data_IF_587877890826
#
_entry.id   IF_587877890826
#
_cell.length_a   1.000
_cell.length_b   1.000
_cell.length_c   1.000
_cell.angle_alpha   90.00
_cell.angle_beta   90.00
_cell.angle_gamma   90.00
#
_symmetry.space_group_name_H-M   'P 1'
#
loop_
_entity.id
_entity.type
_entity.pdbx_description
1 polymer ?
#
# COMPACT_ATOMS: atom_id res chain seq x y z
N UNK A 1 -58.48 -72.79 31.90
CA UNK A 1 -59.30 -71.67 32.53
C UNK A 1 -58.01 -71.21 33.31
N UNK A 2 -57.19 -70.35 33.35
CA UNK A 2 -56.05 -69.74 34.05
C UNK A 2 -55.30 -68.31 33.47
N UNK A 3 -54.40 -67.89 33.77
CA UNK A 3 -54.86 -66.80 35.29
C UNK A 3 -55.20 -65.40 35.19
N UNK A 4 -55.67 -64.66 35.95
CA UNK A 4 -55.02 -63.61 37.16
C UNK A 4 -54.36 -62.57 36.90
N UNK A 5 -54.62 -61.72 38.13
CA UNK A 5 -53.90 -60.66 38.94
C UNK A 5 -53.93 -58.94 37.56
N UNK A 6 -54.08 -58.45 37.58
CA UNK A 6 -54.38 -56.99 38.97
C UNK A 6 -54.56 -55.56 38.73
N UNK A 7 -55.11 -54.78 39.90
CA UNK A 7 -55.52 -53.01 39.53
C UNK A 7 -53.65 -52.14 39.52
N UNK A 8 -53.71 -51.68 38.82
CA UNK A 8 -52.53 -50.34 39.47
C UNK A 8 -53.11 -49.24 38.40
N UNK A 9 -53.25 -48.20 39.06
CA UNK A 9 -54.01 -47.11 38.48
C UNK A 9 -52.47 -46.00 37.12
N UNK A 10 -53.48 -45.30 36.80
CA UNK A 10 -53.03 -44.32 35.54
C UNK A 10 -51.60 -43.31 35.88
N UNK A 11 -50.71 -43.45 35.37
CA UNK A 11 -49.06 -42.71 35.76
C UNK A 11 -49.96 -41.62 34.60
N UNK A 12 -50.45 -40.23 34.84
CA UNK A 12 -50.00 -39.23 34.13
C UNK A 12 -48.27 -38.94 33.69
N UNK A 13 -47.98 -38.91 32.51
CA UNK A 13 -46.92 -38.73 31.89
C UNK A 13 -46.99 -37.00 31.62
N UNK A 14 -45.43 -36.70 32.01
CA UNK A 14 -44.86 -35.30 32.19
C UNK A 14 -45.35 -34.29 30.60
N UNK A 15 -45.30 -33.17 31.20
CA UNK A 15 -45.00 -32.43 29.81
C UNK A 15 -43.85 -32.26 29.90
N UNK A 16 -42.90 -32.56 28.42
CA UNK A 16 -41.38 -32.40 28.46
C UNK A 16 -41.79 -31.03 27.28
N UNK A 17 -41.16 -29.89 28.04
CA UNK A 17 -41.27 -28.76 27.06
C UNK A 17 -40.84 -27.74 27.82
N UNK A 18 -39.41 -26.85 27.29
CA UNK A 18 -38.88 -25.57 27.71
C UNK A 18 -37.65 -26.10 28.50
N UNK A 19 -36.74 -26.82 27.95
CA UNK A 19 -35.38 -26.23 28.19
C UNK A 19 -34.63 -26.36 27.10
N UNK A 20 -34.69 -25.15 26.04
CA UNK A 20 -33.43 -25.37 25.09
C UNK A 20 -33.68 -23.80 24.52
N UNK A 21 -32.69 -23.57 24.13
CA UNK A 21 -31.72 -22.35 23.49
C UNK A 21 -31.36 -20.74 24.73
N UNK A 22 -30.56 -20.64 25.33
CA UNK A 22 -29.58 -20.05 26.67
C UNK A 22 -28.60 -20.43 25.81
N UNK A 23 -27.81 -21.00 24.46
CA UNK A 23 -26.59 -20.77 23.69
C UNK A 23 -26.46 -19.84 22.65
N UNK A 24 -26.62 -19.41 22.84
CA UNK A 24 -26.44 -18.22 21.62
C UNK A 24 -24.79 -17.98 22.12
N UNK A 25 -24.36 -18.29 21.05
CA UNK A 25 -22.75 -18.62 20.85
C UNK A 25 -22.25 -17.08 21.12
N UNK A 26 -21.23 -17.26 22.19
CA UNK A 26 -19.81 -16.12 21.78
C UNK A 26 -19.11 -16.68 20.57
N UNK A 27 -19.92 -16.53 19.33
CA UNK A 27 -18.92 -16.66 18.41
C UNK A 27 -17.65 -15.68 17.73
N UNK A 28 -16.13 -16.31 17.91
CA UNK A 28 -15.17 -15.40 18.15
C UNK A 28 -15.89 -14.18 16.99
N UNK A 29 -15.68 -12.91 17.27
CA UNK A 29 -15.72 -12.33 16.29
C UNK A 29 -14.83 -12.19 15.17
N UNK A 30 -15.09 -12.36 13.86
CA UNK A 30 -14.30 -12.56 12.80
C UNK A 30 -13.27 -11.90 13.07
N UNK A 31 -11.94 -12.89 12.99
CA UNK A 31 -10.55 -11.86 13.34
C UNK A 31 -10.40 -10.93 12.78
N UNK A 32 -10.32 -9.78 13.16
CA UNK A 32 -10.71 -8.34 11.81
C UNK A 32 -9.47 -8.99 11.06
N UNK A 33 -8.76 -8.37 9.84
CA UNK A 33 -7.89 -8.30 9.23
C UNK A 33 -6.77 -7.84 10.04
N UNK A 34 -5.98 -8.52 9.72
CA UNK A 34 -4.61 -7.80 10.01
C UNK A 34 -4.22 -6.74 9.52
N UNK A 35 -4.53 -6.63 8.33
CA UNK A 35 -4.04 -5.19 7.37
C UNK A 35 -2.93 -5.27 6.71
N UNK A 36 -2.56 -4.40 5.65
CA UNK A 36 -0.83 -3.87 5.18
C UNK A 36 -0.21 -3.13 5.91
N UNK A 37 0.75 -3.12 6.19
CA UNK A 37 1.74 -2.35 6.45
C UNK A 37 1.61 -0.87 5.92
N UNK A 38 1.44 -0.88 4.27
CA UNK A 38 1.22 0.36 3.77
C UNK A 38 0.11 -0.06 2.85
N UNK A 39 -0.90 1.29 2.71
CA UNK A 39 -1.92 1.06 1.99
C UNK A 39 -2.12 2.80 1.25
N UNK A 40 -1.91 2.55 -0.11
CA UNK A 40 -2.30 3.49 -0.98
C UNK A 40 -3.42 3.85 -1.22
N UNK A 41 -3.98 5.26 -1.10
CA UNK A 41 -5.61 5.55 -1.60
C UNK A 41 -5.45 6.67 -2.99
N UNK A 42 -6.23 7.34 -3.60
CA UNK A 42 -6.32 8.62 -4.52
C UNK A 42 -6.11 8.23 -6.09
N UNK A 43 -6.23 9.41 -6.56
CA UNK A 43 -6.67 9.34 -7.99
C UNK A 43 -5.68 9.22 -9.13
N UNK A 44 -5.55 9.78 -10.07
CA UNK A 44 -4.91 9.34 -11.31
C UNK A 44 -3.49 9.78 -10.93
N UNK A 45 -3.32 11.23 -9.98
CA UNK A 45 -1.08 11.40 -9.82
C UNK A 45 -0.95 10.55 -8.41
N UNK A 46 -1.70 9.72 -8.56
CA UNK A 46 -1.86 8.73 -7.29
C UNK A 46 -1.71 6.99 -8.14
N UNK A 47 -2.58 6.45 -9.17
CA UNK A 47 -2.80 5.53 -10.06
C UNK A 47 -1.39 5.37 -11.09
N UNK A 48 -1.01 6.56 -11.72
CA UNK A 48 0.34 6.64 -12.78
C UNK A 48 -0.64 6.53 -13.79
N UNK A 49 -1.82 7.21 -13.66
CA UNK A 49 -2.47 6.98 -15.24
C UNK A 49 -1.64 7.46 -16.70
N UNK A 50 -2.08 6.50 -17.39
CA UNK A 50 -1.09 6.59 -18.55
C UNK A 50 0.79 6.18 -19.11
N UNK A 51 1.34 5.90 -17.87
CA UNK A 51 2.32 5.66 -17.26
C UNK A 51 2.07 4.11 -18.15
N UNK A 52 3.81 3.51 -18.37
CA UNK A 52 3.78 1.61 -18.63
C UNK A 52 3.06 0.84 -17.40
N UNK A 53 3.11 -0.10 -18.13
CA UNK A 53 2.81 -1.25 -16.75
C UNK A 53 1.60 -1.60 -15.88
N UNK A 54 0.34 -0.89 -17.04
CA UNK A 54 -0.59 -0.70 -15.97
C UNK A 54 -1.23 -2.09 -15.63
N UNK A 55 -1.65 -2.28 -14.27
CA UNK A 55 -1.70 -3.39 -13.80
C UNK A 55 -3.38 -4.22 -13.92
N UNK A 56 -3.73 -5.42 -14.44
CA UNK A 56 -4.75 -6.24 -14.33
C UNK A 56 -5.97 -5.43 -13.40
N UNK A 57 -7.00 -5.17 -13.47
CA UNK A 57 -7.92 -5.00 -13.15
C UNK A 57 -8.44 -6.31 -12.04
N UNK A 58 -8.40 -6.23 -10.84
CA UNK A 58 -8.89 -7.30 -9.96
C UNK A 58 -10.55 -7.64 -10.41
N UNK A 59 -10.81 -9.00 -10.20
CA UNK A 59 -12.61 -8.92 -10.95
C UNK A 59 -13.27 -8.10 -9.54
N UNK A 60 -14.63 -7.46 -10.13
CA UNK A 60 -15.52 -6.61 -9.17
C UNK A 60 -14.95 -5.35 -9.02
N UNK A 61 -13.80 -4.85 -9.41
CA UNK A 61 -13.00 -3.82 -9.12
C UNK A 61 -12.95 -3.19 -10.28
N UNK A 62 -13.66 -1.69 -10.34
CA UNK A 62 -13.62 -0.77 -11.96
C UNK A 62 -11.86 -0.78 -12.49
N UNK A 63 -11.92 -0.23 -13.61
CA UNK A 63 -10.47 0.00 -14.53
C UNK A 63 -9.95 1.07 -13.58
N UNK A 64 -8.67 0.87 -13.12
CA UNK A 64 -8.50 2.14 -12.39
C UNK A 64 -7.04 2.63 -12.88
N UNK A 65 -6.77 1.84 -13.71
CA UNK A 65 -5.22 2.86 -14.40
C UNK A 65 -3.99 2.55 -13.84
N UNK A 66 -3.68 1.62 -12.44
CA UNK A 66 -2.93 1.66 -11.78
C UNK A 66 -1.18 1.18 -12.43
N UNK A 67 -0.51 1.95 -12.53
CA UNK A 67 0.58 1.55 -13.07
C UNK A 67 1.39 0.62 -12.17
N UNK A 68 2.48 -0.23 -12.05
CA UNK A 68 3.18 -0.88 -11.28
C UNK A 68 4.44 0.01 -11.53
N UNK A 69 4.53 1.11 -11.88
CA UNK A 69 5.61 2.45 -11.69
C UNK A 69 5.08 3.50 -10.95
N UNK A 70 3.96 3.52 -10.37
CA UNK A 70 3.22 4.67 -9.44
C UNK A 70 4.21 5.07 -8.38
N UNK A 71 3.96 5.83 -7.35
CA UNK A 71 4.54 6.40 -6.33
C UNK A 71 4.70 5.03 -5.40
N UNK A 72 3.06 4.59 -5.19
CA UNK A 72 3.07 3.98 -3.96
C UNK A 72 4.10 2.74 -4.38
N UNK A 73 4.12 1.98 -5.93
CA UNK A 73 4.76 0.83 -5.89
C UNK A 73 6.31 1.32 -5.57
N UNK A 74 6.62 2.81 -6.04
CA UNK A 74 8.54 2.99 -5.41
C UNK A 74 8.46 2.95 -4.23
N UNK A 75 7.55 3.42 -3.22
CA UNK A 75 7.23 3.38 -1.78
C UNK A 75 7.26 1.81 -1.25
N UNK A 76 6.66 1.12 -1.76
CA UNK A 76 6.49 -0.21 -1.32
C UNK A 76 7.65 -1.10 -1.60
N UNK A 77 8.47 -1.09 -2.38
CA UNK A 77 9.45 -1.59 -3.25
C UNK A 77 10.74 -1.69 -2.55
N UNK A 78 10.74 0.41 -1.94
CA UNK A 78 12.03 0.17 -1.03
C UNK A 78 11.58 0.12 0.15
N UNK A 79 10.60 -0.20 0.82
CA UNK A 79 10.27 -0.76 2.19
C UNK A 79 9.94 -1.90 1.95
N UNK A 80 10.55 -3.30 0.75
CA UNK A 80 10.61 -4.25 0.36
C UNK A 80 9.12 -4.96 0.91
N UNK A 81 8.30 -4.08 0.33
CA UNK A 81 6.91 -4.97 0.74
C UNK A 81 6.32 -6.06 0.29
N UNK A 82 7.03 -6.85 -0.87
CA UNK A 82 6.93 -7.54 -2.07
C UNK A 82 5.62 -7.52 -2.51
N UNK A 83 4.93 -8.08 -3.13
CA UNK A 83 3.92 -8.41 -4.23
C UNK A 83 2.77 -7.48 -3.95
N UNK A 84 2.06 -6.52 -4.60
CA UNK A 84 0.61 -5.53 -4.40
C UNK A 84 -0.48 -6.71 -3.90
N UNK A 85 -1.06 -6.50 -3.15
CA UNK A 85 -2.32 -7.11 -1.92
C UNK A 85 -2.06 -8.57 -1.41
N UNK A 86 -0.67 -9.34 -2.10
CA UNK A 86 -0.89 -10.74 -1.77
C UNK A 86 0.33 -9.97 -0.09
N UNK A 87 1.61 -9.01 -0.09
CA UNK A 87 2.56 -8.92 0.53
C UNK A 87 2.33 -7.76 1.84
N UNK A 88 3.32 -7.28 2.32
CA UNK A 88 2.68 -6.25 3.20
C UNK A 88 1.81 -4.84 2.82
N UNK A 89 1.69 -4.53 1.46
CA UNK A 89 1.27 -3.58 1.02
C UNK A 89 -0.11 -3.64 -0.10
N UNK A 90 -0.85 -2.63 -0.38
CA UNK A 90 -1.88 -2.57 -1.43
C UNK A 90 -2.44 -0.85 -1.78
N UNK A 91 -2.29 -1.35 -3.33
CA UNK A 91 -3.06 0.06 -3.84
C UNK A 91 -4.33 0.22 -3.67
N UNK A 92 -4.91 1.14 -3.50
CA UNK A 92 -6.77 1.22 -3.74
C UNK A 92 -6.72 2.63 -4.79
N UNK A 93 -5.29 3.02 -4.95
CA UNK A 93 -6.05 4.64 -6.20
C UNK A 93 -6.63 3.78 -7.49
N UNK A 94 -7.37 5.21 -7.85
CA UNK A 94 -8.49 5.03 -9.05
C UNK A 94 -8.17 6.50 -9.74
N UNK A 95 -8.22 6.02 -10.92
CA UNK A 95 -7.70 7.45 -12.07
C UNK A 95 -9.09 7.63 -11.52
N UNK A 96 -9.39 9.56 -12.04
CA UNK A 96 -10.56 10.00 -11.90
C UNK A 96 -11.61 10.08 -10.28
N UNK A 97 -11.00 9.13 -9.35
CA UNK A 97 -11.46 9.33 -7.80
C UNK A 97 -11.55 10.40 -7.23
N UNK A 98 -12.73 10.72 -6.69
CA UNK A 98 -13.00 12.17 -5.92
C UNK A 98 -12.88 11.74 -4.30
N UNK A 99 -12.51 12.45 -3.92
CA UNK A 99 -12.50 12.90 -1.89
C UNK A 99 -14.10 12.70 -1.71
N UNK A 100 -14.84 12.71 -2.48
CA UNK A 100 -16.35 12.30 -1.97
C UNK A 100 -17.73 12.20 -3.28
N UNK A 101 -18.54 12.11 -3.17
CA UNK A 101 -19.10 11.93 -4.79
C UNK A 101 -19.07 11.55 -5.65
N UNK A 102 -19.74 11.97 -6.71
CA UNK A 102 -19.91 11.78 -8.31
C UNK A 102 -19.10 12.87 -8.64
N UNK A 103 -18.01 12.83 -9.66
CA UNK A 103 -17.49 13.89 -10.82
C UNK A 103 -17.80 12.86 -12.15
N UNK A 104 -17.61 13.76 -12.90
CA UNK A 104 -17.13 13.63 -14.57
C UNK A 104 -16.33 11.88 -14.54
N UNK A 105 -16.77 11.15 -15.26
CA UNK A 105 -15.98 9.45 -15.31
C UNK A 105 -15.06 9.04 -13.53
N UNK A 106 -15.84 9.29 -12.50
CA UNK A 106 -15.28 8.94 -11.69
C UNK A 106 -16.07 7.47 -11.53
N UNK A 107 -15.19 6.99 -11.32
CA UNK A 107 -15.75 4.98 -10.94
C UNK A 107 -15.77 5.02 -9.29
N UNK A 108 -15.25 5.66 -8.60
CA UNK A 108 -15.86 5.58 -6.82
C UNK A 108 -15.07 6.96 -6.51
N UNK A 109 -15.48 6.81 -5.07
CA UNK A 109 -15.03 7.79 -4.24
C UNK A 109 -14.06 7.80 -3.69
N UNK A 110 -13.29 8.67 -2.33
CA UNK A 110 -12.48 8.13 -1.60
C UNK A 110 -12.51 7.04 -0.82
N UNK A 111 -14.09 7.29 0.14
CA UNK A 111 -15.04 6.40 0.80
C UNK A 111 -14.96 4.76 -0.04
N UNK A 112 -15.73 4.79 -1.57
CA UNK A 112 -15.21 3.85 -1.93
C UNK A 112 -14.46 3.12 -1.87
N UNK A 113 -12.84 3.57 -2.31
CA UNK A 113 -11.62 2.97 -2.33
C UNK A 113 -11.18 2.36 -0.75
N UNK A 114 -11.77 3.00 0.31
CA UNK A 114 -11.59 2.33 1.68
C UNK A 114 -12.24 1.03 2.08
N UNK A 115 -13.31 1.10 1.13
CA UNK A 115 -14.60 -0.04 1.21
C UNK A 115 -14.07 -0.93 0.69
N UNK A 116 -13.11 -0.78 -0.75
CA UNK A 116 -12.46 -1.98 -1.53
C UNK A 116 -11.50 -2.47 -0.84
N UNK A 117 -10.51 -1.51 0.06
CA UNK A 117 -9.58 -1.95 0.82
C UNK A 117 -9.45 -2.67 2.07
N UNK A 118 -10.77 -2.45 2.91
CA UNK A 118 -11.77 -3.20 3.58
C UNK A 118 -12.36 -4.71 3.07
N UNK A 119 -13.02 -5.11 2.22
CA UNK A 119 -13.36 -5.79 1.62
C UNK A 119 -11.98 -6.90 1.32
N UNK A 120 -10.98 -6.31 0.57
CA UNK A 120 -9.72 -7.10 0.42
C UNK A 120 -8.57 -7.15 1.71
N UNK A 121 -9.14 -6.90 3.06
CA UNK A 121 -8.75 -7.09 3.88
C UNK A 121 -7.37 -6.43 4.41
N UNK A 122 -7.40 -5.58 3.51
CA UNK A 122 -5.86 -4.27 3.62
C UNK A 122 -5.53 -3.76 4.69
N UNK A 123 -7.02 -3.22 5.17
CA UNK A 123 -6.89 -2.28 6.67
C UNK A 123 -7.29 -2.76 7.45
N UNK A 124 -6.17 -2.87 8.48
CA UNK A 124 -6.80 -3.24 9.81
C UNK A 124 -5.36 -2.71 11.07
N UNK A 125 -5.18 -4.09 12.26
CA UNK A 125 -4.23 -3.25 13.17
C UNK A 125 -2.96 -3.37 13.17
N UNK A 126 -2.64 -4.19 11.95
CA UNK A 126 -1.05 -3.87 11.41
C UNK A 126 -0.93 -3.02 10.32
N UNK A 127 -1.89 -2.44 9.50
CA UNK A 127 -1.57 -0.50 9.15
C UNK A 127 -0.81 -0.09 10.20
N UNK A 128 -0.07 0.28 9.17
CA UNK A 128 0.91 1.74 9.61
C UNK A 128 0.90 2.46 8.92
N UNK A 129 0.61 3.07 7.83
CA UNK A 129 1.21 3.82 7.01
C UNK A 129 0.03 3.90 5.88
N UNK A 130 -0.59 4.98 5.73
CA UNK A 130 -1.49 5.05 4.47
C UNK A 130 -1.17 6.43 4.24
N UNK A 131 -1.39 6.54 2.68
CA UNK A 131 -1.50 7.96 1.70
C UNK A 131 -2.47 7.79 1.19
N UNK A 132 -2.47 9.42 0.87
CA UNK A 132 -3.71 9.52 0.08
C UNK A 132 -3.83 11.11 -1.09
N UNK A 133 -4.21 10.76 -1.88
CA UNK A 133 -4.32 11.99 -3.15
C UNK A 133 -5.67 12.13 -3.33
N UNK A 134 -5.73 13.56 -3.68
CA UNK A 134 -7.46 13.49 -4.44
C UNK A 134 -7.92 15.52 -4.31
N UNK A 135 -8.84 15.58 -4.75
CA UNK A 135 -9.27 16.85 -4.72
C UNK A 135 -9.47 17.34 -5.80
N UNK A 136 -8.62 17.21 -6.96
CA UNK A 136 -8.99 17.81 -8.47
C UNK A 136 -9.84 17.49 -9.12
N UNK A 137 -10.42 16.23 -8.98
CA UNK A 137 -11.73 15.98 -9.22
C UNK A 137 -12.97 15.96 -8.84
N UNK A 138 -12.79 16.70 -7.66
CA UNK A 138 -14.09 17.20 -6.77
C UNK A 138 -14.63 18.05 -7.53
N UNK A 139 -16.23 18.18 -7.41
CA UNK A 139 -16.97 19.24 -8.00
C UNK A 139 -17.47 19.79 -6.35
N UNK A 140 -16.42 21.47 -6.34
CA UNK A 140 -16.44 22.03 -4.96
C UNK A 140 -17.53 22.69 -5.04
N UNK A 141 -18.40 22.91 -6.17
CA UNK A 141 -19.24 24.07 -7.02
C UNK A 141 -20.41 23.35 -7.49
N UNK A 142 -21.83 23.00 -7.09
CA UNK A 142 -22.76 21.84 -7.36
C UNK A 142 -22.91 21.59 -9.11
N UNK A 143 -22.17 22.28 -10.08
CA UNK A 143 -21.82 22.24 -10.95
C UNK A 143 -20.65 22.09 -11.62
N UNK A 144 -20.44 21.36 -12.90
CA UNK A 144 -19.16 21.34 -13.63
C UNK A 144 -18.44 20.81 -13.53
N UNK A 145 -17.01 20.48 -13.85
CA UNK A 145 -15.87 20.03 -14.42
C UNK A 145 -15.20 19.49 -13.14
N UNK A 146 -14.48 19.25 -12.26
CA UNK A 146 -13.32 18.99 -11.22
C UNK A 146 -12.69 20.32 -11.44
N UNK A 147 -12.64 20.90 -10.35
CA UNK A 147 -11.66 22.08 -10.12
C UNK A 147 -10.46 22.56 -11.18
N UNK A 148 -9.79 21.04 -11.20
CA UNK A 148 -8.45 20.74 -12.10
C UNK A 148 -8.61 20.69 -13.08
N UNK A 149 -9.19 19.83 -13.61
CA UNK A 149 -9.80 19.52 -14.83
C UNK A 149 -10.86 20.86 -15.55
N UNK A 150 -11.30 21.49 -14.97
CA UNK A 150 -11.55 23.27 -15.76
C UNK A 150 -10.83 23.89 -15.53
N UNK A 151 -9.70 23.92 -14.68
CA UNK A 151 -8.35 24.69 -15.10
C UNK A 151 -7.65 24.24 -16.03
N UNK A 152 -7.37 23.00 -16.26
CA UNK A 152 -7.12 22.17 -17.32
C UNK A 152 -7.37 22.49 -18.59
N UNK A 153 -8.76 22.92 -19.02
CA UNK A 153 -9.77 22.78 -20.00
C UNK A 153 -9.67 24.19 -20.76
N UNK A 154 -10.00 25.22 -19.23
CA UNK A 154 -9.60 26.83 -19.74
C UNK A 154 -8.46 26.86 -19.94
N UNK A 155 -7.26 26.35 -19.89
CA UNK A 155 -6.19 26.67 -19.78
C UNK A 155 -5.55 26.60 -21.87
N UNK A 156 -6.21 25.41 -22.53
CA UNK A 156 -6.39 25.28 -23.70
C UNK A 156 -6.98 25.51 -24.43
N UNK A 157 -8.37 26.46 -23.64
CA UNK A 157 -9.11 27.12 -24.84
C UNK A 157 -8.97 28.97 -24.67
N UNK A 158 -8.63 28.81 -26.25
CA UNK A 158 -8.76 30.35 -26.53
C UNK A 158 -9.78 31.09 -26.17
N UNK A 159 -11.08 30.71 -26.25
CA UNK A 159 -12.22 31.11 -25.87
C UNK A 159 -12.38 31.54 -24.33
N UNK A 160 -11.15 30.88 -23.16
CA UNK A 160 -11.72 31.08 -22.14
C UNK A 160 -11.42 32.34 -21.13
N UNK A 161 -11.76 33.24 -20.96
CA UNK A 161 -11.45 34.61 -20.32
C UNK A 161 -11.00 34.11 -18.53
N UNK A 162 -10.31 35.06 -18.20
CA UNK A 162 -10.07 35.52 -16.63
C UNK A 162 -11.53 34.71 -16.01
N UNK A 163 -12.69 35.02 -15.72
CA UNK A 163 -13.66 34.75 -15.61
C UNK A 163 -14.67 34.15 -16.32
N UNK A 164 -14.59 32.57 -16.07
CA UNK A 164 -15.05 31.63 -17.18
C UNK A 164 -16.64 31.48 -16.66
N UNK A 165 -17.56 30.61 -17.10
CA UNK A 165 -18.57 30.30 -16.71
C UNK A 165 -18.39 29.30 -15.45
N UNK A 166 -18.72 29.23 -14.25
CA UNK A 166 -18.73 28.96 -12.45
C UNK A 166 -19.50 28.11 -13.21
N UNK A 167 -20.13 27.55 -13.73
CA UNK A 167 -21.26 26.42 -13.95
C UNK A 167 -20.60 25.01 -15.17
N UNK A 168 -19.57 25.47 -15.91
CA UNK A 168 -18.76 24.93 -16.72
C UNK A 168 -17.27 24.09 -15.82
N UNK A 169 -16.47 25.50 -15.70
CA UNK A 169 -14.98 25.58 -15.15
C UNK A 169 -15.16 25.53 -13.37
N UNK A 170 -15.62 25.37 -12.69
CA UNK A 170 -15.61 25.68 -11.29
C UNK A 170 -15.43 27.33 -10.72
N UNK A 171 -15.66 27.34 -9.62
CA UNK A 171 -15.03 28.48 -9.08
C UNK A 171 -14.13 28.02 -7.85
N UNK A 172 -12.68 29.05 -7.92
CA UNK A 172 -11.67 29.02 -7.84
C UNK A 172 -11.98 29.19 -5.64
N UNK A 173 -12.83 30.09 -5.43
CA UNK A 173 -12.98 30.30 -4.00
C UNK A 173 -13.73 29.32 -3.64
N UNK A 174 -14.41 28.16 -4.14
CA UNK A 174 -15.36 27.00 -4.13
C UNK A 174 -14.60 25.85 -2.87
N UNK A 175 -13.39 26.00 -3.22
CA UNK A 175 -12.59 25.16 -1.89
C UNK A 175 -11.45 25.77 -1.37
N UNK A 176 -12.16 25.11 0.48
CA UNK A 176 -11.75 25.54 1.08
C UNK A 176 -11.03 24.97 2.25
N UNK A 177 -9.79 24.72 3.16
CA UNK A 177 -9.81 24.00 3.77
C UNK A 177 -10.86 23.40 4.52
N UNK A 178 -11.69 23.91 5.51
CA UNK A 178 -13.06 23.35 5.72
C UNK A 178 -13.61 22.51 4.78
N UNK A 179 -14.16 22.93 4.10
CA UNK A 179 -14.87 22.07 2.55
C UNK A 179 -13.63 20.57 1.99
N UNK A 180 -12.47 20.85 1.98
CA UNK A 180 -11.60 19.57 1.86
C UNK A 180 -11.62 18.50 2.76
N UNK A 181 -11.21 18.94 4.17
CA UNK A 181 -11.70 18.46 5.22
C UNK A 181 -13.03 17.93 5.66
N UNK A 182 -14.28 18.37 5.12
CA UNK A 182 -15.34 18.15 5.27
C UNK A 182 -15.51 16.69 4.05
N UNK A 183 -14.75 16.61 3.14
CA UNK A 183 -15.29 15.64 2.00
C UNK A 183 -14.50 14.49 2.38
N UNK A 184 -13.15 14.59 3.09
CA UNK A 184 -12.27 13.72 3.48
C UNK A 184 -12.92 12.35 4.49
N UNK A 185 -13.39 13.42 5.11
CA UNK A 185 -13.59 13.16 6.99
C UNK A 185 -14.26 11.45 6.78
N UNK A 186 -15.21 11.43 5.93
CA UNK A 186 -15.67 10.20 6.22
C UNK A 186 -15.05 9.24 6.07
N UNK A 187 -14.28 8.95 4.74
CA UNK A 187 -13.15 8.29 4.68
C UNK A 187 -11.69 7.71 5.82
N UNK A 188 -11.48 8.98 6.14
CA UNK A 188 -10.28 8.76 7.04
C UNK A 188 -11.10 8.56 8.60
N UNK A 189 -12.18 8.48 8.88
CA UNK A 189 -12.76 8.10 10.02
C UNK A 189 -13.07 6.28 9.96
N UNK A 190 -13.29 6.43 8.58
CA UNK A 190 -13.32 4.58 8.35
C UNK A 190 -12.02 4.24 8.37
N UNK A 191 -10.68 5.00 7.64
CA UNK A 191 -9.76 4.16 7.78
C UNK A 191 -8.81 4.34 9.59
N UNK A 192 -9.46 5.37 10.06
CA UNK A 192 -9.09 5.20 11.53
C UNK A 192 -9.62 3.86 12.13
N UNK A 193 -10.83 3.38 11.67
CA UNK A 193 -12.09 2.86 12.61
C UNK A 193 -11.24 1.19 12.54
N UNK A 194 -10.77 1.51 10.95
CA UNK A 194 -10.42 -0.45 10.76
C UNK A 194 -8.91 -0.34 10.87
N UNK A 195 -7.90 0.66 11.07
CA UNK A 195 -6.70 1.17 11.05
C UNK A 195 -5.98 1.85 12.42
N UNK A 196 -6.22 1.43 13.70
CA UNK A 196 -6.03 2.82 14.79
C UNK A 196 -4.64 2.49 14.79
N UNK A 197 -3.77 2.01 14.30
CA UNK A 197 -2.29 2.47 14.32
C UNK A 197 -1.57 3.01 13.16
N UNK A 198 -2.57 3.24 12.24
CA UNK A 198 -1.73 3.86 11.01
C UNK A 198 -1.49 5.02 11.14
N UNK A 199 -0.55 6.17 10.65
CA UNK A 199 -0.42 7.30 10.18
C UNK A 199 -0.94 7.46 8.55
N UNK A 200 -1.72 8.41 8.83
CA UNK A 200 -2.39 8.90 7.12
C UNK A 200 -1.77 10.14 7.17
N UNK A 201 -1.70 9.75 5.67
CA UNK A 201 -0.81 11.33 4.93
C UNK A 201 -1.33 11.81 3.59
N UNK A 202 -1.87 13.03 4.02
CA UNK A 202 -1.85 13.57 2.77
C UNK A 202 -1.30 14.15 1.71
N UNK A 203 -0.77 13.32 0.31
CA UNK A 203 0.22 13.70 -0.28
C UNK A 203 -0.30 14.76 -1.30
N UNK A 204 0.37 15.92 -1.08
CA UNK A 204 0.43 17.28 -2.04
C UNK A 204 0.41 17.31 -3.58
N UNK A 205 -0.92 17.61 -4.71
CA UNK A 205 -0.26 17.50 -5.69
C UNK A 205 0.96 18.39 -6.07
N UNK A 206 1.66 17.71 -7.05
CA UNK A 206 2.94 18.06 -6.81
C UNK A 206 2.50 19.54 -8.45
N UNK A 207 3.24 20.34 -8.08
CA UNK A 207 3.66 21.90 -9.09
C UNK A 207 3.84 21.32 -10.47
N UNK A 208 2.37 20.81 -11.08
CA UNK A 208 2.18 21.03 -12.62
C UNK A 208 2.40 21.76 -13.24
N UNK A 209 1.96 22.95 -12.87
CA UNK A 209 1.68 24.14 -13.97
C UNK A 209 2.69 25.18 -12.85
N UNK A 210 3.56 25.91 -13.33
CA UNK A 210 4.58 27.25 -12.63
C UNK A 210 4.17 28.09 -12.06
N UNK A 211 3.93 28.06 -10.41
CA UNK A 211 3.95 28.62 -9.36
C UNK A 211 3.59 30.22 -9.53
N UNK A 212 4.41 30.81 -10.66
CA UNK A 212 4.64 32.24 -11.19
C UNK A 212 5.21 32.54 -12.45
N UNK A 213 5.20 33.69 -12.81
CA UNK A 213 5.42 33.89 -14.56
C UNK A 213 4.19 33.27 -15.40
N UNK A 214 4.82 33.18 -17.23
CA UNK A 214 3.46 32.84 -17.97
C UNK A 214 3.34 31.45 -17.50
N UNK A 215 1.63 31.04 -18.23
CA UNK A 215 1.55 29.71 -18.59
C UNK A 215 1.40 29.07 -19.94
N UNK A 216 1.37 28.10 -20.00
CA UNK A 216 1.61 27.70 -21.45
C UNK A 216 0.20 26.41 -21.84
N UNK A 217 0.20 26.42 -22.75
CA UNK A 217 -0.80 25.45 -23.08
C UNK A 217 -0.43 23.95 -23.04
N UNK A 218 -1.24 22.81 -22.73
CA UNK A 218 -0.55 21.83 -22.04
C UNK A 218 -1.05 20.81 -23.59
N UNK A 219 -2.20 21.33 -24.19
CA UNK A 219 -2.76 20.22 -24.99
C UNK A 219 -1.34 20.35 -26.99
N UNK A 220 -0.09 20.82 -26.51
CA UNK A 220 0.71 21.34 -27.76
C UNK A 220 2.27 20.86 -27.39
N UNK A 221 2.68 19.99 -28.27
CA UNK A 221 4.25 19.55 -27.88
C UNK A 221 5.06 20.48 -27.81
N UNK A 222 5.17 22.27 -28.08
CA UNK A 222 6.05 22.92 -27.77
C UNK A 222 5.16 24.16 -26.94
N UNK A 223 6.22 24.59 -25.87
CA UNK A 223 5.69 26.04 -24.76
C UNK A 223 4.93 26.95 -25.46
N UNK A 224 3.75 26.77 -26.06
CA UNK A 224 2.99 27.73 -26.75
C UNK A 224 2.66 28.37 -25.15
N UNK A 225 2.29 29.82 -25.11
CA UNK A 225 1.90 30.64 -23.99
C UNK A 225 0.32 30.54 -23.95
N UNK A 226 -0.39 30.39 -22.87
CA UNK A 226 -1.84 30.50 -22.28
C UNK A 226 -2.05 32.01 -22.68
N UNK A 227 -3.21 32.01 -23.46
CA UNK A 227 -4.26 33.30 -23.10
C UNK A 227 -3.91 34.10 -21.90
N UNK A 228 -3.97 35.47 -21.65
CA UNK A 228 -3.69 35.86 -20.41
C UNK A 228 -4.99 35.65 -19.28
N UNK A 229 -5.92 35.71 -19.90
CA UNK A 229 -7.65 35.32 -19.41
C UNK A 229 -7.57 33.63 -18.78
N UNK A 230 -7.19 32.68 -19.93
CA UNK A 230 -7.86 31.43 -19.10
C UNK A 230 -6.61 31.59 -18.05
N UNK A 231 -5.21 31.78 -18.34
CA UNK A 231 -3.77 31.84 -16.94
C UNK A 231 -3.75 32.14 -16.09
N UNK A 232 -4.79 33.31 -15.97
CA UNK A 232 -5.12 33.69 -14.42
C UNK A 232 -6.18 32.92 -13.81
N UNK A 233 -6.95 33.09 -14.60
CA UNK A 233 -8.18 31.96 -14.09
C UNK A 233 -7.68 30.58 -13.39
N UNK A 234 -7.06 29.43 -14.80
CA UNK A 234 -6.04 28.69 -14.33
C UNK A 234 -5.24 28.46 -12.53
N UNK A 235 -4.42 29.58 -12.57
CA UNK A 235 -3.52 29.76 -11.70
C UNK A 235 -5.00 30.36 -10.68
N UNK A 236 -5.50 30.51 -10.17
CA UNK A 236 -6.23 30.97 -9.29
C UNK A 236 -7.09 29.45 -9.07
N UNK A 237 -7.61 28.67 -9.61
CA UNK A 237 -8.31 27.65 -9.74
C UNK A 237 -7.03 26.75 -9.09
N UNK A 238 -5.63 26.33 -9.45
CA UNK A 238 -4.65 25.37 -8.66
C UNK A 238 -4.35 25.73 -7.71
N UNK A 239 -4.37 27.17 -7.66
CA UNK A 239 -3.38 28.05 -6.53
C UNK A 239 -4.63 28.01 -5.09
N UNK A 240 -5.86 28.13 -5.35
CA UNK A 240 -7.14 27.60 -4.75
C UNK A 240 -7.34 26.35 -3.90
N UNK A 241 -6.63 25.23 -5.14
CA UNK A 241 -7.03 23.83 -4.60
C UNK A 241 -5.63 23.21 -3.67
N UNK A 242 -4.18 23.80 -3.99
CA UNK A 242 -3.41 23.48 -3.49
C UNK A 242 -3.09 24.31 -2.21
N UNK A 243 -3.71 25.18 -2.02
CA UNK A 243 -3.58 26.01 -0.62
C UNK A 243 -4.53 25.64 0.51
N UNK A 244 -5.40 24.78 -0.18
CA UNK A 244 -6.54 24.52 0.90
C UNK A 244 -5.68 22.84 1.40
N UNK A 245 -5.20 21.85 1.13
CA UNK A 245 -4.65 20.86 1.02
C UNK A 245 -3.94 21.02 2.25
N UNK A 246 -3.04 21.40 2.81
CA UNK A 246 -2.25 21.81 3.96
C UNK A 246 -3.18 22.08 5.16
N UNK A 247 -4.20 23.14 5.53
CA UNK A 247 -4.93 23.84 6.41
C UNK A 247 -6.10 22.30 6.98
N UNK A 248 -6.48 21.45 5.43
CA UNK A 248 -7.07 20.64 5.56
C UNK A 248 -6.65 19.22 6.12
N UNK A 249 -5.50 19.04 5.56
CA UNK A 249 -4.93 17.78 6.60
C UNK A 249 -4.43 18.38 7.79
N UNK A 250 -3.90 19.53 8.51
CA UNK A 250 -3.66 19.77 10.13
C UNK A 250 -5.31 19.71 10.21
N UNK A 251 -6.35 20.24 10.42
CA UNK A 251 -7.52 20.68 10.27
C UNK A 251 -8.21 18.40 10.55
N UNK A 252 -7.81 17.79 9.85
CA UNK A 252 -8.00 16.34 9.96
C UNK A 252 -6.33 15.75 10.97
N UNK A 253 -6.00 16.35 11.20
CA UNK A 253 -4.90 15.57 11.95
C UNK A 253 -4.10 14.62 11.33
N UNK A 254 -4.36 15.05 9.94
CA UNK A 254 -2.77 13.77 8.66
C UNK A 254 -1.35 14.51 8.68
N UNK A 255 -0.82 13.83 8.27
CA UNK A 255 0.57 13.96 8.18
C UNK A 255 0.45 14.55 7.07
N UNK A 256 1.21 15.98 6.44
CA UNK A 256 1.18 16.17 5.39
C UNK A 256 2.44 16.38 4.00
N UNK A 257 2.28 15.91 3.14
CA UNK A 257 3.22 15.65 2.36
C UNK A 257 3.46 16.12 1.80
N UNK A 258 4.57 17.54 1.69
CA UNK A 258 4.74 18.22 0.78
C UNK A 258 6.06 18.08 -0.55
N UNK A 259 5.14 17.81 -1.63
CA UNK A 259 5.88 17.78 -2.71
C UNK A 259 6.53 18.88 -3.82
N UNK A 260 6.15 20.18 -3.27
CA UNK A 260 6.48 21.27 -3.77
C UNK A 260 8.36 21.24 -4.42
N UNK A 261 8.58 21.29 -3.10
CA UNK A 261 10.42 20.85 -3.39
C UNK A 261 11.17 20.22 -3.96
N UNK A 262 10.65 19.14 -3.99
CA UNK A 262 11.39 17.46 -4.97
C UNK A 262 10.78 17.82 -6.35
N UNK A 263 10.06 18.71 -6.39
CA UNK A 263 9.44 18.56 -8.20
C UNK A 263 9.34 20.15 -8.78
N UNK A 264 9.92 21.14 -8.30
CA UNK A 264 10.03 22.52 -8.34
C UNK A 264 10.63 22.54 -9.77
N UNK A 265 10.61 23.51 -10.80
CA UNK A 265 11.31 23.23 -11.87
C UNK A 265 11.01 22.20 -12.93
N UNK A 266 10.45 21.34 -12.64
CA UNK A 266 9.66 20.17 -13.30
C UNK A 266 8.12 20.58 -14.13
N UNK A 267 7.50 21.27 -13.90
CA UNK A 267 5.90 21.84 -14.39
C UNK A 267 5.95 21.33 -15.74
N UNK A 268 4.97 21.47 -16.24
CA UNK A 268 4.29 21.29 -18.01
C UNK A 268 4.87 22.10 -18.71
N UNK A 269 5.02 23.19 -18.75
CA UNK A 269 5.53 24.23 -19.31
C UNK A 269 7.33 24.38 -19.30
N UNK A 270 8.46 23.23 -18.84
CA UNK A 270 9.31 22.94 -19.10
C UNK A 270 10.05 22.06 -20.44
N UNK A 271 10.75 22.47 -20.96
CA UNK A 271 11.25 22.15 -22.12
C UNK A 271 11.22 20.17 -21.91
N UNK A 272 11.42 19.33 -22.85
CA UNK A 272 10.87 17.88 -22.72
C UNK A 272 12.11 17.43 -21.89
N UNK A 273 13.71 17.53 -22.39
CA UNK A 273 14.66 17.17 -21.02
C UNK A 273 14.07 17.11 -19.69
N UNK A 274 13.62 18.27 -19.36
CA UNK A 274 12.89 19.09 -17.88
C UNK A 274 11.74 18.83 -17.01
N UNK A 275 10.89 18.34 -17.58
CA UNK A 275 10.06 18.52 -17.56
C UNK A 275 9.36 17.27 -17.40
N UNK A 276 8.56 16.94 -15.85
CA UNK A 276 7.72 15.85 -15.19
C UNK A 276 6.42 15.49 -15.98
N UNK A 277 5.70 16.13 -16.13
CA UNK A 277 4.33 16.47 -16.92
C UNK A 277 4.06 15.81 -18.07
N UNK A 278 3.39 15.03 -18.80
CA UNK A 278 3.28 14.62 -19.93
C UNK A 278 2.23 15.54 -20.65
N UNK A 279 2.28 15.84 -21.81
CA UNK A 279 1.40 16.33 -23.00
C UNK A 279 1.34 16.04 -23.91
N UNK A 280 -0.38 16.23 -24.39
CA UNK A 280 -1.13 15.64 -25.95
C UNK A 280 0.12 15.47 -26.59
N UNK A 281 0.33 14.09 -27.34
CA UNK A 281 1.35 13.65 -28.32
C UNK A 281 2.64 12.79 -27.70
N UNK A 282 2.80 13.24 -26.09
CA UNK A 282 4.38 12.73 -25.05
C UNK A 282 3.75 11.41 -25.42
N UNK A 283 4.47 10.46 -24.77
CA UNK A 283 4.71 9.27 -23.94
C UNK A 283 5.18 9.27 -22.46
N UNK A 284 4.41 7.84 -21.77
CA UNK A 284 5.05 7.75 -20.76
C UNK A 284 3.93 8.31 -19.11
N UNK A 285 2.90 9.06 -19.86
CA UNK A 285 1.99 9.39 -19.31
C UNK A 285 0.50 9.64 -20.06
N UNK A 286 -0.44 9.49 -19.23
CA UNK A 286 -1.80 10.58 -20.08
C UNK A 286 -1.30 12.39 -19.90
N UNK A 287 -1.80 12.97 -20.38
CA UNK A 287 -1.75 14.40 -20.65
C UNK A 287 -1.82 15.02 -19.46
N UNK A 288 -0.98 15.80 -18.95
CA UNK A 288 -1.07 16.67 -17.84
C UNK A 288 -1.32 15.59 -16.37
N UNK A 289 -0.63 14.37 -16.43
CA UNK A 289 0.36 13.30 -15.43
C UNK A 289 1.16 13.28 -15.02
N UNK A 290 1.85 13.26 -13.93
CA UNK A 290 3.25 12.75 -13.68
C UNK A 290 3.61 11.53 -14.51
N UNK A 291 5.15 11.92 -15.23
CA UNK A 291 5.86 10.89 -15.15
C UNK A 291 6.52 9.82 -14.30
N UNK A 292 7.11 9.03 -15.08
CA UNK A 292 7.67 8.38 -14.28
C UNK A 292 8.99 8.97 -12.97
N UNK A 293 9.61 9.95 -13.46
CA UNK A 293 10.30 10.52 -12.55
C UNK A 293 9.83 11.71 -11.67
N UNK A 294 8.31 12.01 -11.84
CA UNK A 294 7.57 12.78 -11.20
C UNK A 294 7.25 11.69 -9.64
N UNK A 295 7.16 10.52 -10.08
CA UNK A 295 6.37 9.15 -9.30
C UNK A 295 8.22 9.21 -8.50
N UNK A 296 8.91 8.91 -8.73
CA UNK A 296 10.35 9.23 -8.54
C UNK A 296 10.51 10.08 -7.26
N UNK A 297 10.51 11.14 -7.42
CA UNK A 297 10.39 12.49 -6.88
C UNK A 297 9.37 12.27 -5.70
N UNK A 298 8.15 12.22 -5.83
CA UNK A 298 7.44 12.09 -4.76
C UNK A 298 7.53 10.98 -4.01
N UNK A 299 8.15 9.58 -4.40
CA UNK A 299 7.79 8.00 -3.73
C UNK A 299 9.64 8.41 -2.69
N UNK A 300 10.19 9.48 -2.72
CA UNK A 300 11.49 10.02 -2.09
C UNK A 300 10.38 10.63 -0.98
N UNK A 301 10.05 11.59 -0.97
CA UNK A 301 9.46 12.44 -0.14
C UNK A 301 8.17 11.65 0.68
N UNK A 302 7.35 11.06 0.42
CA UNK A 302 6.64 9.47 0.89
C UNK A 302 7.63 9.18 1.65
N UNK A 303 8.12 8.50 1.08
CA UNK A 303 9.19 7.43 1.87
C UNK A 303 9.54 8.20 3.19
N UNK A 304 10.30 9.62 3.41
CA UNK A 304 10.97 10.74 4.28
C UNK A 304 9.83 10.57 5.29
N UNK A 305 8.71 10.88 4.71
CA UNK A 305 7.20 11.22 5.70
C UNK A 305 6.64 9.97 6.25
N UNK A 306 7.51 9.03 5.59
CA UNK A 306 6.41 7.59 6.25
C UNK A 306 7.06 7.32 8.13
N UNK A 307 5.96 6.95 9.31
CA UNK A 307 5.87 6.60 10.51
C UNK A 307 7.04 5.94 10.75
N UNK A 308 8.00 5.95 11.94
CA UNK A 308 8.57 4.47 12.22
C UNK A 308 8.36 2.81 11.84
N UNK A 309 8.73 2.48 10.63
CA UNK A 309 8.02 0.95 10.59
C UNK A 309 8.75 0.20 11.72
N UNK A 310 7.69 -0.61 12.06
CA UNK A 310 8.27 -1.81 13.21
C UNK A 310 9.68 -2.74 11.95
N UNK A 311 10.77 -3.17 11.97
CA UNK A 311 11.57 -3.52 11.29
C UNK A 311 11.41 -4.78 11.62
N UNK A 312 11.88 -6.03 10.56
CA UNK A 312 11.49 -7.73 10.90
C UNK A 312 13.05 -7.68 12.35
N UNK A 313 12.70 -8.71 13.31
CA UNK A 313 13.75 -9.03 13.87
C UNK A 313 13.31 -10.49 14.70
N UNK A 314 14.94 -11.09 14.80
CA UNK A 314 15.18 -12.41 14.99
C UNK A 314 15.09 -12.64 16.40
N UNK A 315 14.13 -13.13 16.94
CA UNK A 315 14.79 -13.73 18.43
C UNK A 315 15.00 -15.34 18.81
N UNK A 316 15.64 -15.73 19.98
CA UNK A 316 16.02 -17.59 19.59
C UNK A 316 17.32 -17.62 20.91
N UNK A 317 17.50 -19.38 20.89
CA UNK A 317 18.58 -19.33 21.64
C UNK A 317 20.33 -18.56 21.16
N UNK A 318 20.83 -18.72 22.43
CA UNK A 318 22.12 -17.83 21.53
C UNK A 318 23.29 -18.88 21.62
N UNK A 319 22.60 -20.10 22.03
CA UNK A 319 23.62 -21.62 21.50
C UNK A 319 22.88 -22.72 21.22
N UNK A 320 23.01 -23.68 20.02
CA UNK A 320 22.33 -24.84 20.07
C UNK A 320 23.22 -26.42 19.97
N UNK A 321 22.36 -27.40 20.28
CA UNK A 321 23.15 -28.75 20.09
C UNK A 321 22.42 -29.54 18.73
N UNK A 322 23.33 -30.04 17.87
CA UNK A 322 23.22 -30.56 17.08
C UNK A 322 22.10 -31.88 17.41
N UNK A 323 21.36 -31.86 16.60
CA UNK A 323 19.63 -32.86 16.81
C UNK A 323 18.77 -32.58 17.57
N UNK A 324 19.52 -32.00 18.39
CA UNK A 324 18.38 -30.96 19.32
C UNK A 324 17.37 -30.10 18.69
N UNK A 325 16.10 -29.44 19.36
CA UNK A 325 15.27 -28.98 18.66
C UNK A 325 15.67 -27.33 19.24
N UNK A 326 15.44 -26.45 18.61
CA UNK A 326 15.48 -25.37 18.39
C UNK A 326 14.14 -24.12 18.34
N UNK A 327 14.23 -23.13 18.73
CA UNK A 327 12.96 -22.46 18.15
C UNK A 327 13.39 -20.89 18.14
N UNK A 328 13.03 -20.66 16.99
CA UNK A 328 13.51 -19.23 16.23
C UNK A 328 12.14 -18.11 16.11
N UNK A 329 12.44 -17.09 16.93
CA UNK A 329 10.57 -16.62 17.09
C UNK A 329 11.31 -15.48 15.72
N UNK A 330 10.82 -15.08 14.95
CA UNK A 330 10.86 -13.95 13.74
C UNK A 330 9.48 -13.25 14.25
N UNK A 331 9.82 -11.14 13.74
CA UNK A 331 8.81 -10.43 14.18
C UNK A 331 8.58 -9.88 13.37
N UNK A 332 7.67 -8.48 12.77
CA UNK A 332 7.41 -7.65 12.14
C UNK A 332 7.82 -8.73 10.35
N UNK A 333 7.12 -9.62 10.33
CA UNK A 333 7.26 -10.21 9.25
C UNK A 333 6.66 -9.75 7.77
N UNK A 334 6.70 -9.01 6.75
CA UNK A 334 5.86 -8.86 5.84
C UNK A 334 5.08 -10.21 5.27
N UNK A 335 3.87 -10.19 5.03
CA UNK A 335 3.46 -11.68 4.78
C UNK A 335 3.35 -12.06 3.64
N UNK A 336 4.32 -13.24 3.52
CA UNK A 336 4.84 -14.28 1.99
C UNK A 336 4.44 -15.72 2.95
N UNK A 337 4.56 -16.42 1.09
CA UNK A 337 4.81 -17.21 1.36
C UNK A 337 6.17 -18.35 1.59
N UNK A 338 6.11 -19.79 2.21
CA UNK A 338 7.85 -19.90 2.14
C UNK A 338 9.19 -19.80 2.94
N UNK A 339 8.38 -19.02 4.16
CA UNK A 339 9.34 -18.46 5.01
C UNK A 339 9.86 -19.88 5.58
N UNK A 340 11.31 -20.12 5.85
CA UNK A 340 12.23 -20.46 6.42
C UNK A 340 13.17 -20.43 7.03
N UNK A 341 13.58 -21.13 8.46
CA UNK A 341 14.82 -20.63 9.31
C UNK A 341 15.70 -21.49 8.70
N UNK A 342 17.08 -20.83 8.34
CA UNK A 342 17.85 -21.85 7.75
C UNK A 342 19.12 -21.28 8.71
N UNK A 343 19.84 -22.73 8.85
CA UNK A 343 21.43 -22.42 9.42
C UNK A 343 22.21 -22.35 8.68
N UNK A 344 23.06 -20.90 8.81
CA UNK A 344 24.11 -21.36 7.67
C UNK A 344 26.00 -20.51 8.21
N UNK A 345 26.22 -21.05 7.29
CA UNK A 345 28.01 -21.15 7.67
C UNK A 345 28.66 -21.37 6.75
N UNK A 346 30.09 -20.27 6.07
CA UNK A 346 31.02 -20.60 5.31
C UNK A 346 31.67 -21.31 5.65
N UNK A 347 31.98 -22.75 4.84
CA UNK A 347 32.83 -23.35 4.98
C UNK A 347 34.37 -23.88 3.73
N UNK A 348 35.26 -24.23 4.36
CA UNK A 348 36.13 -24.60 3.00
C UNK A 348 35.73 -26.15 2.65
N UNK A 349 35.17 -26.22 1.44
CA UNK A 349 34.95 -27.24 0.93
C UNK A 349 35.49 -27.17 -0.53
N UNK A 350 36.19 -28.36 -1.19
CA UNK A 350 37.41 -28.19 -1.94
C UNK A 350 37.91 -27.31 -2.72
N UNK A 351 38.94 -26.80 -1.42
CA UNK A 351 39.75 -25.71 -1.49
C UNK A 351 39.25 -24.07 -1.97
N UNK A 352 37.78 -24.17 -1.65
CA UNK A 352 36.84 -22.74 -1.83
C UNK A 352 36.39 -22.57 -0.73
N UNK A 353 36.33 -21.20 -0.22
CA UNK A 353 35.43 -21.07 0.72
C UNK A 353 33.60 -21.06 -0.06
N UNK A 354 33.03 -21.78 0.96
CA UNK A 354 31.51 -22.13 -0.16
C UNK A 354 30.48 -21.89 1.01
N UNK A 355 29.23 -21.25 0.94
CA UNK A 355 28.53 -20.96 2.06
C UNK A 355 27.45 -22.20 1.93
N UNK A 356 27.52 -22.71 3.61
CA UNK A 356 26.80 -24.22 3.50
C UNK A 356 25.79 -23.82 4.42
N UNK A 357 24.60 -24.48 4.22
CA UNK A 357 23.35 -24.35 5.02
C UNK A 357 22.09 -25.54 4.80
N UNK A 358 21.18 -25.29 6.00
CA UNK A 358 20.43 -26.52 6.56
C UNK A 358 19.14 -26.01 6.95
N UNK A 359 18.00 -26.33 6.77
CA UNK A 359 16.93 -25.74 7.40
C UNK A 359 16.97 -26.18 8.58
N UNK A 360 15.93 -25.62 9.58
CA UNK A 360 15.75 -25.76 11.13
C UNK A 360 14.54 -26.00 11.54
N UNK A 361 13.63 -26.40 10.06
CA UNK A 361 12.34 -26.97 9.84
C UNK A 361 11.70 -26.66 8.84
N UNK A 362 10.44 -26.38 8.51
CA UNK A 362 9.38 -26.39 7.53
C UNK A 362 9.29 -25.52 6.68
N UNK A 363 9.23 -25.29 5.60
CA UNK A 363 8.29 -23.91 5.05
C UNK A 363 7.09 -23.59 5.08
N UNK A 364 6.72 -22.50 5.40
CA UNK A 364 5.38 -21.67 5.95
C UNK A 364 5.02 -20.36 5.36
N UNK A 365 3.86 -20.39 5.49
CA UNK A 365 3.39 -19.01 5.51
C UNK A 365 3.43 -17.98 6.56
N UNK A 366 3.61 -16.91 6.56
CA UNK A 366 4.12 -15.98 8.14
C UNK A 366 3.76 -14.65 7.60
N UNK A 367 3.19 -13.68 8.43
CA UNK A 367 3.11 -12.51 8.29
C UNK A 367 3.41 -12.04 10.20
N UNK A 368 3.63 -11.13 10.52
CA UNK A 368 3.58 -10.60 11.71
C UNK A 368 4.70 -11.28 13.04
N UNK A 369 4.04 -12.47 13.45
CA UNK A 369 5.09 -12.99 14.59
C UNK A 369 4.83 -14.54 13.65
N UNK A 370 6.45 -15.04 14.09
CA UNK A 370 5.65 -16.33 13.40
C UNK A 370 7.05 -17.18 14.15
N UNK A 371 7.01 -18.50 14.84
CA UNK A 371 8.01 -19.06 15.60
C UNK A 371 8.24 -20.32 14.13
N UNK A 372 9.55 -20.40 14.21
CA UNK A 372 10.43 -21.37 13.38
C UNK A 372 10.92 -22.46 14.56
N UNK A 373 10.28 -23.61 14.33
CA UNK A 373 11.22 -24.77 15.52
C UNK A 373 11.29 -25.68 14.78
N UNK A 374 12.10 -26.88 15.03
CA UNK A 374 12.95 -28.09 14.65
C UNK A 374 14.45 -28.60 15.12
N UNK A 375 14.61 -29.38 14.51
CA UNK A 375 15.61 -30.35 14.56
C UNK A 375 17.22 -29.10 14.06
N UNK A 376 18.11 -28.87 14.73
CA UNK A 376 19.36 -28.73 14.26
C UNK A 376 20.19 -29.34 13.77
N UNK A 377 20.15 -29.32 12.13
CA UNK A 377 20.57 -29.99 10.99
C UNK A 377 22.13 -30.42 11.45
N UNK A 378 21.93 -32.47 11.06
CA UNK A 378 23.52 -32.84 11.50
C UNK A 378 24.20 -33.01 10.06
N UNK A 379 23.53 -32.40 8.96
CA UNK A 379 24.80 -32.01 7.53
C UNK A 379 23.84 -30.69 7.45
N UNK A 380 24.95 -30.56 6.41
CA UNK A 380 24.55 -29.02 5.48
C UNK A 380 24.56 -29.12 3.97
N UNK A 381 24.33 -28.44 3.89
CA UNK A 381 24.55 -28.32 1.93
C UNK A 381 25.16 -27.61 1.40
N UNK A 382 26.25 -27.31 0.55
CA UNK A 382 27.38 -26.52 0.08
C UNK A 382 26.83 -25.80 -0.88
N UNK A 383 26.42 -24.51 -1.45
CA UNK A 383 26.23 -24.32 -2.64
C UNK A 383 27.38 -24.00 -3.89
N UNK A 384 26.84 -24.54 -4.43
CA UNK A 384 28.27 -24.91 -5.99
C UNK A 384 29.07 -25.43 -5.92
N UNK A 385 28.80 -26.09 -4.62
CA UNK A 385 30.34 -27.57 -4.77
C UNK A 385 29.81 -28.86 -5.42
N UNK A 386 31.09 -29.67 -5.72
CA UNK A 386 30.94 -30.77 -6.57
C UNK A 386 29.65 -31.52 -5.43
N UNK A 387 29.27 -32.76 -6.52
CA UNK A 387 28.50 -33.50 -5.93
C UNK A 387 28.73 -34.55 -4.59
N UNK A 388 29.99 -35.32 -4.93
CA UNK A 388 30.79 -35.79 -3.79
C UNK A 388 31.34 -35.10 -2.48
N UNK A 389 31.23 -33.69 -2.61
CA UNK A 389 31.32 -32.82 -1.33
C UNK A 389 30.42 -31.86 -1.21
N UNK A 390 29.27 -31.93 -1.35
CA UNK A 390 28.10 -30.84 -1.72
C UNK A 390 27.59 -31.51 0.54
N UNK A 391 27.34 -32.12 0.50
CA UNK A 391 27.11 -33.01 1.97
C UNK A 391 28.31 -32.72 3.22
N UNK A 392 27.95 -31.93 3.73
CA UNK A 392 29.12 -32.10 4.82
C UNK A 392 28.24 -32.06 6.40
N UNK A 393 29.09 -32.44 7.31
CA UNK A 393 28.55 -32.73 8.60
C UNK A 393 28.50 -31.82 9.06
N UNK A 394 28.08 -31.09 10.18
CA UNK A 394 27.63 -29.97 10.93
C UNK A 394 29.03 -29.66 11.84
N UNK A 395 29.67 -28.90 12.03
CA UNK A 395 31.05 -28.70 12.54
C UNK A 395 30.70 -27.98 13.81
N UNK A 396 31.03 -28.48 15.47
CA UNK A 396 30.75 -26.90 15.90
C UNK A 396 31.31 -25.61 15.65
N UNK A 397 30.39 -24.80 16.39
CA UNK A 397 31.37 -23.26 15.81
C UNK A 397 29.90 -22.22 15.85
N UNK A 398 30.19 -21.17 15.31
CA UNK A 398 29.26 -19.88 15.05
C UNK A 398 28.51 -19.91 13.87
N UNK A 399 27.46 -20.08 13.71
CA UNK A 399 26.37 -20.09 12.74
C UNK A 399 25.85 -18.61 12.50
N UNK A 400 25.55 -18.56 11.51
CA UNK A 400 24.05 -17.65 11.07
C UNK A 400 22.93 -18.50 11.03
N UNK A 401 21.48 -18.23 11.68
CA UNK A 401 20.50 -18.46 11.30
C UNK A 401 20.14 -17.07 10.71
N UNK A 402 19.28 -17.73 9.59
CA UNK A 402 18.65 -17.10 9.00
C UNK A 402 17.20 -17.23 8.61
N UNK A 403 16.15 -15.82 8.61
CA UNK A 403 14.83 -16.26 8.35
C UNK A 403 14.26 -15.73 7.44
N UNK A 404 13.73 -16.22 6.03
CA UNK A 404 13.22 -15.20 4.92
C UNK A 404 12.24 -16.01 3.66
N UNK A 405 11.53 -15.79 3.47
CA UNK A 405 10.70 -15.82 2.53
C UNK A 405 11.49 -16.65 1.54
N UNK A 406 11.96 -18.02 0.87
CA UNK A 406 12.42 -18.31 -0.07
C UNK A 406 11.74 -18.44 -1.37
N UNK A 407 12.77 -18.82 -2.63
CA UNK A 407 12.54 -19.05 -3.91
C UNK A 407 12.56 -20.32 -3.77
N UNK A 408 11.62 -21.35 -4.81
CA UNK A 408 12.49 -22.30 -5.09
C UNK A 408 13.38 -23.15 -4.95
N UNK A 409 14.69 -22.19 -5.54
CA UNK A 409 15.65 -22.71 -5.49
C UNK A 409 16.35 -22.10 -4.15
N UNK A 410 15.76 -21.57 -3.30
CA UNK A 410 16.27 -21.49 -1.69
C UNK A 410 16.79 -20.43 -1.28
N UNK A 411 16.93 -19.56 -2.84
CA UNK A 411 16.92 -18.32 -2.22
C UNK A 411 16.50 -17.45 -1.54
N UNK A 412 16.82 -15.96 -0.68
CA UNK A 412 15.60 -15.43 -0.22
C UNK A 412 15.24 -14.23 -1.34
N UNK A 413 13.97 -14.29 -0.90
CA UNK A 413 13.13 -13.19 -1.82
C UNK A 413 13.16 -11.97 -1.05
N UNK A 414 13.10 -10.77 -1.95
CA UNK A 414 13.12 -9.55 -1.23
C UNK A 414 11.24 -9.22 -1.12
N UNK A 415 11.56 -9.15 0.47
CA UNK A 415 10.25 -8.99 1.33
C UNK A 415 10.37 -8.44 2.67
N UNK A 416 11.59 -7.77 2.42
CA UNK A 416 11.49 -6.98 3.65
C UNK A 416 11.68 -7.34 5.03
N UNK A 417 11.64 -8.84 4.80
CA UNK A 417 12.19 -9.46 6.47
C UNK A 417 12.94 -10.75 6.50
N UNK A 418 13.89 -10.66 5.66
CA UNK A 418 15.14 -11.45 5.64
C UNK A 418 15.94 -10.83 6.98
N UNK A 419 16.08 -11.54 7.91
CA UNK A 419 16.41 -11.14 10.02
C UNK A 419 17.69 -12.66 9.78
N UNK A 420 18.85 -11.90 10.53
CA UNK A 420 19.78 -12.86 11.08
C UNK A 420 19.71 -13.14 12.10
N UNK A 421 20.23 -13.89 12.75
CA UNK A 421 20.47 -14.20 14.23
C UNK A 421 22.00 -15.09 14.33
N UNK A 422 22.81 -14.55 14.98
CA UNK A 422 24.51 -15.70 15.31
C UNK A 422 24.10 -16.67 16.17
N UNK A 423 24.27 -17.95 16.44
CA UNK A 423 24.30 -18.81 17.20
C UNK A 423 25.49 -19.63 17.76
N UNK A 424 25.99 -20.42 18.73
CA UNK A 424 26.93 -21.24 18.50
C UNK A 424 26.24 -22.61 18.82
N UNK A 425 26.85 -23.34 17.78
CA UNK A 425 26.32 -24.99 17.47
C UNK A 425 27.30 -25.75 18.10
N UNK A 426 27.33 -26.53 19.19
CA UNK A 426 27.83 -27.88 19.48
C UNK A 426 27.43 -29.06 18.57
N UNK A 427 28.02 -30.27 18.82
CA UNK A 427 27.68 -31.46 18.85
C UNK A 427 26.51 -31.85 20.03
#
# INVERSE_FOLDING_TARGET
MSPVRGPVPLVRALPALVLALVACALLPAPAGAAGRTYVAFGDSYTSGLGMPDQRATPSGEPNCFRSARNYPSKVAARLDLGAERTGGWADFSCSNATLSGQALLSPLDLLGEVALAERAGALGRDTRFVTLTGGGNDRWDAAGLGLFAGAIICLNDEGCGPNPSAQTFGRPGSVTAAAYAARARPAIDRIRTLAPRARIALVEYPEVLPASGPLCRTDQLATTPAPAGSAAYTRAATSALFAAQRPAAEALGLTFVDTTAATTGHDICQESRFRWYARSGDTGADPVHPTEDAHTAIARVVLAARPSLPRARLTGPSSARVGRTATFRATNLVRATGYRARLTRRLSVAGRTRTCSAPVGGRRTASGTASFKGRVPSRLTCAGAPRASRSRVTPAGRYTVRVCAETSSGSCRSTGSTVTRSVRVSR
#
